data_IF_215587913568
#
_entry.id   IF_215587913568
#
_cell.length_a   1.000
_cell.length_b   1.000
_cell.length_c   1.000
_cell.angle_alpha   90.00
_cell.angle_beta   90.00
_cell.angle_gamma   90.00
#
_symmetry.space_group_name_H-M   'P 1'
#
loop_
_entity.id
_entity.type
_entity.pdbx_description
1 polymer ?
#
# COMPACT_ATOMS: atom_id res chain seq x y z
N UNK A 1 22.21 -13.11 9.35
CA UNK A 1 20.75 -14.37 8.86
C UNK A 1 21.74 -15.49 7.72
N UNK A 2 22.05 -16.42 7.86
CA UNK A 2 22.85 -17.48 7.20
C UNK A 2 22.13 -18.68 7.01
N UNK A 3 20.66 -19.24 7.42
CA UNK A 3 20.23 -20.33 7.50
C UNK A 3 18.51 -19.88 6.06
N UNK A 4 18.47 -20.78 5.57
CA UNK A 4 17.04 -20.53 4.74
C UNK A 4 15.87 -20.67 5.68
N UNK A 5 15.41 -19.44 5.35
CA UNK A 5 13.69 -18.94 6.10
C UNK A 5 12.94 -19.33 4.89
N UNK A 6 11.80 -19.86 5.79
CA UNK A 6 10.94 -20.22 5.23
C UNK A 6 10.16 -19.67 4.06
N UNK A 7 10.03 -18.12 4.58
CA UNK A 7 9.33 -17.01 3.72
C UNK A 7 10.05 -16.18 3.44
N UNK A 8 10.30 -15.97 2.25
CA UNK A 8 11.61 -14.89 1.12
C UNK A 8 10.12 -14.09 0.89
N UNK A 9 10.36 -12.44 0.19
CA UNK A 9 9.84 -11.69 -0.45
C UNK A 9 10.88 -11.18 -1.64
N UNK A 10 10.50 -10.94 -2.90
CA UNK A 10 11.70 -10.53 -3.86
C UNK A 10 12.02 -8.80 -3.63
N UNK A 11 12.57 -8.26 -3.57
CA UNK A 11 12.89 -6.84 -3.63
C UNK A 11 12.64 -6.01 -5.25
N UNK A 12 12.07 -5.33 -5.20
CA UNK A 12 11.49 -4.14 -6.73
C UNK A 12 12.66 -2.91 -5.92
N UNK A 13 13.41 -2.19 -6.99
CA UNK A 13 13.55 -1.39 -6.84
C UNK A 13 13.59 0.10 -8.10
N UNK A 14 13.48 1.00 -7.96
CA UNK A 14 12.47 1.62 -8.82
C UNK A 14 13.04 3.34 -8.50
N UNK A 15 13.42 3.99 -9.69
CA UNK A 15 14.20 5.26 -9.63
C UNK A 15 12.43 6.22 -10.05
N UNK A 16 12.79 6.82 -8.78
CA UNK A 16 11.57 8.00 -8.75
C UNK A 16 12.33 8.87 -9.56
N UNK A 17 10.53 10.31 -10.11
CA UNK A 17 11.55 11.31 -10.79
C UNK A 17 12.20 12.52 -10.50
N UNK A 18 12.26 12.76 -8.96
CA UNK A 18 12.84 13.18 -8.30
C UNK A 18 14.93 12.62 -7.98
N UNK A 19 14.92 11.47 -8.60
CA UNK A 19 16.09 10.49 -8.56
C UNK A 19 16.69 9.75 -7.42
N UNK A 20 15.36 10.05 -6.11
CA UNK A 20 15.82 8.98 -5.03
C UNK A 20 15.21 7.99 -5.09
N UNK A 21 15.88 6.56 -4.88
CA UNK A 21 15.13 5.25 -5.30
C UNK A 21 14.24 5.22 -4.10
N UNK A 22 13.05 4.49 -4.90
CA UNK A 22 12.24 3.76 -4.04
C UNK A 22 12.27 2.27 -3.84
N UNK A 23 11.74 1.46 -2.73
CA UNK A 23 12.14 -0.33 -2.21
C UNK A 23 10.85 -0.37 -1.89
N UNK A 24 10.48 -1.68 -2.88
CA UNK A 24 9.45 -1.95 -2.63
C UNK A 24 9.54 -3.45 -2.93
N UNK A 25 9.04 -3.84 -1.98
CA UNK A 25 7.93 -5.72 -1.78
C UNK A 25 7.58 -5.86 -2.69
N UNK A 26 7.93 -7.19 -3.87
CA UNK A 26 6.84 -8.09 -4.50
C UNK A 26 6.18 -8.18 -3.34
N UNK A 27 5.10 -8.24 -3.58
CA UNK A 27 3.77 -8.85 -2.52
C UNK A 27 2.86 -10.10 -3.36
N UNK A 28 3.12 -10.52 -4.15
CA UNK A 28 2.17 -11.44 -4.92
C UNK A 28 1.80 -12.60 -4.12
N UNK A 29 3.07 -13.46 -3.50
CA UNK A 29 2.73 -14.65 -2.72
C UNK A 29 2.00 -14.25 -1.85
N UNK A 30 2.85 -13.02 -0.66
CA UNK A 30 2.09 -12.55 -0.05
C UNK A 30 0.89 -12.14 0.55
N UNK A 31 -0.11 -11.38 -1.05
CA UNK A 31 -1.29 -11.11 -1.48
C UNK A 31 -2.14 -12.72 -1.07
N UNK A 32 -2.02 -13.77 -1.79
CA UNK A 32 -2.45 -15.14 -1.31
C UNK A 32 -2.45 -15.84 -0.35
N UNK A 33 -1.59 -15.71 0.42
CA UNK A 33 -1.49 -16.49 1.86
C UNK A 33 -2.39 -14.96 2.91
N UNK A 34 -2.09 -14.03 2.48
CA UNK A 34 -3.56 -12.93 3.67
C UNK A 34 -4.79 -13.67 3.25
N UNK A 35 -5.62 -13.51 4.47
CA UNK A 35 -7.03 -13.62 4.06
C UNK A 35 -7.65 -12.28 4.51
N UNK A 36 -8.02 -11.93 3.97
CA UNK A 36 -8.62 -10.77 3.58
C UNK A 36 -10.03 -10.28 4.82
N UNK A 37 -9.40 -9.51 5.27
CA UNK A 37 -10.32 -8.57 6.60
C UNK A 37 -11.67 -7.68 5.57
N UNK A 38 -13.25 -7.86 5.72
CA UNK A 38 -13.75 -7.08 4.59
C UNK A 38 -14.17 -5.98 5.95
N UNK A 39 -13.09 -4.89 5.82
CA UNK A 39 -13.42 -3.74 6.11
C UNK A 39 -14.04 -2.96 4.92
N UNK A 40 -14.74 -2.33 5.54
CA UNK A 40 -15.48 -1.41 4.60
C UNK A 40 -15.01 0.07 4.21
N UNK A 41 -14.46 0.14 3.10
CA UNK A 41 -13.75 1.41 2.84
C UNK A 41 -15.14 2.68 2.68
N UNK A 42 -15.00 3.44 3.29
CA UNK A 42 -15.85 4.38 2.99
C UNK A 42 -16.26 4.86 1.57
N UNK A 43 -17.26 5.42 1.17
CA UNK A 43 -17.05 5.68 -0.38
C UNK A 43 -17.05 7.13 -0.68
N UNK A 44 -16.88 7.60 -1.95
CA UNK A 44 -16.86 9.29 -2.29
C UNK A 44 -18.06 9.59 -1.29
N UNK A 45 -19.31 9.12 -1.32
CA UNK A 45 -20.92 9.58 -1.42
C UNK A 45 -20.68 9.76 0.22
N UNK A 46 -19.94 8.39 0.96
CA UNK A 46 -20.14 8.64 2.40
C UNK A 46 -19.55 10.09 2.99
N UNK A 47 -18.06 10.27 2.08
CA UNK A 47 -17.27 11.16 2.67
C UNK A 47 -17.65 12.38 2.18
N UNK A 48 -18.81 12.80 1.35
CA UNK A 48 -18.92 13.93 0.18
C UNK A 48 -19.19 15.19 1.49
N UNK A 49 -19.68 15.08 2.40
CA UNK A 49 -20.88 15.76 3.09
C UNK A 49 -19.74 16.37 3.86
N UNK A 50 -18.62 15.72 4.52
CA UNK A 50 -17.44 16.34 5.26
C UNK A 50 -16.45 17.15 4.05
N UNK A 51 -16.61 17.37 2.98
CA UNK A 51 -15.67 17.76 2.18
C UNK A 51 -16.10 19.18 1.85
N UNK A 52 -17.89 19.50 1.87
CA UNK A 52 -18.61 19.84 1.36
C UNK A 52 -18.12 21.61 2.04
N UNK A 53 -18.22 22.77 1.24
CA UNK A 53 -18.15 24.17 1.38
C UNK A 53 -16.40 24.61 2.15
N UNK A 54 -15.36 23.57 1.77
CA UNK A 54 -14.29 23.85 2.71
C UNK A 54 -13.38 24.17 1.45
N UNK A 55 -13.19 25.66 2.08
CA UNK A 55 -12.13 26.05 0.85
C UNK A 55 -10.62 25.25 0.79
N UNK A 56 -10.16 24.74 2.03
CA UNK A 56 -8.78 24.13 2.43
C UNK A 56 -8.75 22.95 2.98
N UNK A 57 -7.94 21.87 2.43
CA UNK A 57 -7.90 20.57 3.39
C UNK A 57 -6.59 20.91 3.74
N UNK A 58 -5.99 19.33 4.52
CA UNK A 58 -4.99 19.30 5.15
C UNK A 58 -4.56 17.88 5.15
#
# INVERSE_FOLDING_TARGET
VNEPVEWVSNLVIIQKKDNSLRICLDPQDLNVALHRENVLIPTIEDISHKLCNKKVYT
#
